data_IF_590494503635
#
_entry.id   IF_590494503635
#
_cell.length_a   1.000
_cell.length_b   1.000
_cell.length_c   1.000
_cell.angle_alpha   90.00
_cell.angle_beta   90.00
_cell.angle_gamma   90.00
#
_symmetry.space_group_name_H-M   'P 1'
#
loop_
_entity.id
_entity.type
_entity.pdbx_description
1 polymer ?
#
# COMPACT_ATOMS: atom_id res chain seq x y z
N UNK A 1 13.97 3.91 -6.25
CA UNK A 1 14.56 2.65 -6.02
C UNK A 1 15.21 1.93 -7.42
N UNK A 2 15.15 1.86 -8.07
CA UNK A 2 15.71 1.34 -9.24
C UNK A 2 17.55 1.81 -9.91
N UNK A 3 17.97 3.26 -9.41
CA UNK A 3 19.07 3.51 -9.52
C UNK A 3 19.67 3.25 -8.41
N UNK A 4 18.94 2.83 -6.98
CA UNK A 4 19.75 2.51 -5.70
C UNK A 4 19.88 1.06 -5.71
N UNK A 5 19.99 0.26 -7.00
CA UNK A 5 20.11 -1.43 -6.66
C UNK A 5 18.74 -1.87 -6.10
N UNK A 6 17.78 -1.66 -6.44
CA UNK A 6 16.55 -2.18 -5.76
C UNK A 6 16.36 -1.94 -4.16
N UNK A 7 17.23 -1.03 -3.71
CA UNK A 7 17.42 -0.97 -2.57
C UNK A 7 15.55 -1.29 -1.09
N UNK A 8 14.81 -1.61 -2.27
CA UNK A 8 13.34 -1.89 -1.46
C UNK A 8 13.11 -3.21 -2.32
N UNK A 9 13.67 -4.37 -2.65
CA UNK A 9 13.56 -5.42 -2.72
C UNK A 9 13.14 -5.82 -1.41
N UNK A 10 11.80 -6.69 -1.53
CA UNK A 10 11.25 -7.70 -0.49
C UNK A 10 10.67 -7.16 0.17
N UNK A 11 10.28 -5.99 0.37
CA UNK A 11 9.88 -4.91 1.05
C UNK A 11 8.58 -4.94 1.42
N UNK A 12 7.68 -4.45 2.12
CA UNK A 12 6.11 -4.09 2.11
C UNK A 12 6.36 -2.41 1.60
N UNK A 13 5.06 -2.76 0.49
CA UNK A 13 4.67 -1.45 -0.20
C UNK A 13 2.88 -1.37 -0.25
N UNK A 14 2.69 -0.39 0.70
CA UNK A 14 0.85 0.23 0.45
C UNK A 14 1.19 1.41 0.06
N UNK A 15 0.05 1.96 -0.84
CA UNK A 15 -0.43 2.73 -1.24
C UNK A 15 -1.68 3.17 -0.75
N UNK A 16 -1.64 4.41 -0.28
CA UNK A 16 -3.14 4.97 0.71
C UNK A 16 -3.38 6.24 -0.19
N UNK A 17 -4.80 6.81 -0.92
CA UNK A 17 -5.18 7.60 -1.01
C UNK A 17 -5.93 8.63 -0.30
N UNK A 18 -6.05 9.60 -0.25
CA UNK A 18 -7.36 10.51 0.46
C UNK A 18 -7.81 11.62 -0.43
N UNK A 19 -9.09 11.78 -0.90
CA UNK A 19 -9.54 12.48 -2.29
C UNK A 19 -10.81 12.92 -1.65
N UNK A 20 -11.26 14.12 -2.86
CA UNK A 20 -12.72 14.56 -2.35
C UNK A 20 -14.02 13.92 -3.28
N UNK A 21 -12.62 13.87 -4.53
CA UNK A 21 -14.20 13.03 -5.45
C UNK A 21 -13.42 12.35 -6.72
N UNK A 22 -12.25 12.99 -7.48
CA UNK A 22 -12.16 11.71 -8.53
C UNK A 22 -10.06 12.07 -8.89
N UNK A 23 -9.88 11.36 -9.53
CA UNK A 23 -8.43 10.78 -9.44
C UNK A 23 -7.67 10.01 -8.44
N UNK A 24 -8.48 9.23 -8.02
CA UNK A 24 -7.97 8.10 -6.39
C UNK A 24 -7.54 7.48 -7.37
N UNK A 25 -8.03 6.85 -8.49
CA UNK A 25 -7.51 5.69 -9.06
C UNK A 25 -6.04 5.96 -9.95
N UNK A 26 -5.71 6.68 -10.90
CA UNK A 26 -4.59 6.86 -11.44
C UNK A 26 -3.63 7.22 -10.33
N UNK A 27 -3.65 8.02 -9.17
CA UNK A 27 -3.20 8.35 -7.96
C UNK A 27 -2.60 7.09 -7.57
N UNK A 28 -3.66 6.38 -7.06
CA UNK A 28 -3.46 4.87 -6.63
C UNK A 28 -2.14 4.29 -7.23
N UNK A 29 -2.69 3.79 -8.30
CA UNK A 29 -2.00 2.92 -9.83
C UNK A 29 -0.16 3.54 -9.49
N UNK A 30 -0.91 4.91 -9.99
CA UNK A 30 0.93 5.51 -10.28
C UNK A 30 1.46 5.24 -9.27
N UNK A 31 1.20 5.20 -8.15
CA UNK A 31 2.33 4.96 -5.96
C UNK A 31 2.72 3.48 -7.02
N UNK A 32 0.93 2.37 -7.30
CA UNK A 32 1.78 1.29 -6.95
C UNK A 32 2.67 0.69 -8.53
N UNK A 33 2.58 1.22 -9.72
CA UNK A 33 3.33 0.95 -10.29
C UNK A 33 5.06 1.10 -10.25
N UNK A 34 5.27 2.30 -8.63
CA UNK A 34 6.92 2.22 -8.43
C UNK A 34 7.48 1.63 -7.55
N UNK A 35 6.31 0.75 -6.42
CA UNK A 35 6.36 -0.59 -5.71
C UNK A 35 7.14 -1.46 -6.77
N UNK A 36 5.79 -1.97 -7.38
CA UNK A 36 6.28 -3.21 -8.49
C UNK A 36 7.74 -2.56 -9.07
N UNK A 37 8.25 -1.94 -9.82
CA UNK A 37 9.78 -1.19 -10.42
C UNK A 37 10.37 -1.77 -9.21
N UNK A 38 9.92 -1.24 -8.37
CA UNK A 38 10.96 -0.83 -6.97
C UNK A 38 11.03 -2.54 -6.15
N UNK A 39 10.53 -3.64 -6.84
CA UNK A 39 10.55 -5.12 -6.13
C UNK A 39 9.95 -5.01 -5.00
N UNK A 40 8.70 -4.72 -4.61
CA UNK A 40 8.21 -4.42 -3.62
C UNK A 40 7.16 -5.22 -3.26
N UNK A 41 6.50 -6.04 -2.22
CA UNK A 41 5.78 -6.83 -2.25
C UNK A 41 4.36 -5.98 -1.57
N UNK A 42 3.23 -5.98 -2.31
CA UNK A 42 2.11 -5.23 -2.33
C UNK A 42 1.03 -5.61 -1.58
N UNK A 43 0.72 -5.39 -0.04
CA UNK A 43 -0.46 -6.17 0.30
C UNK A 43 -2.10 -5.94 -0.47
N UNK A 44 -2.72 -6.37 -0.17
CA UNK A 44 -4.33 -5.76 -0.67
C UNK A 44 -5.13 -5.73 0.84
N UNK A 45 -5.88 -5.14 0.24
CA UNK A 45 -7.06 -4.86 1.42
C UNK A 45 -8.46 -5.13 1.12
N UNK A 46 -9.62 -5.18 1.64
CA UNK A 46 -11.13 -5.64 1.08
C UNK A 46 -11.32 -4.45 -0.02
N UNK A 47 -11.04 -3.55 -0.44
CA UNK A 47 -10.98 -2.84 -1.31
C UNK A 47 -9.53 -2.18 -1.75
N UNK A 48 -10.40 -0.98 -2.82
CA UNK A 48 -8.61 -0.53 -2.87
C UNK A 48 -8.20 0.48 -2.08
N UNK A 49 -7.44 1.12 -1.59
CA UNK A 49 -6.94 1.40 -0.64
C UNK A 49 -7.09 3.42 -0.89
N UNK A 50 -8.62 4.05 -0.53
CA UNK A 50 -8.72 4.52 -0.91
C UNK A 50 -9.55 5.45 0.53
N UNK A 51 -9.86 6.36 0.46
CA UNK A 51 -10.89 7.18 1.55
C UNK A 51 -11.24 8.58 0.72
N UNK A 52 -12.18 9.00 1.09
CA UNK A 52 -12.91 10.34 0.91
C UNK A 52 -13.60 11.09 1.74
N UNK A 53 -13.05 12.28 1.27
CA UNK A 53 -13.81 13.63 2.30
C UNK A 53 -13.10 15.25 1.89
N UNK A 54 -14.29 15.60 1.92
CA UNK A 54 -13.77 17.12 1.63
C UNK A 54 -12.69 18.13 2.34
N UNK A 55 -13.01 18.17 3.34
CA UNK A 55 -12.80 18.73 4.71
C UNK A 55 -11.57 18.02 5.44
N UNK A 56 -10.39 18.72 6.26
CA UNK A 56 -9.75 17.75 6.82
C UNK A 56 -10.94 17.20 7.84
N UNK A 57 -10.39 15.92 8.20
CA UNK A 57 -10.89 14.90 9.21
C UNK A 57 -12.05 14.74 8.70
N UNK A 58 -12.74 14.51 7.73
CA UNK A 58 -14.43 14.12 7.03
C UNK A 58 -13.95 12.62 6.35
N UNK A 59 -12.70 12.48 6.14
CA UNK A 59 -12.40 10.60 5.97
C UNK A 59 -12.43 9.99 7.12
N UNK A 60 -12.61 10.69 8.59
CA UNK A 60 -12.79 9.98 9.50
C UNK A 60 -14.20 9.01 9.61
N UNK A 61 -15.81 9.90 8.49
CA UNK A 61 -16.66 9.49 8.69
C UNK A 61 -16.78 8.65 7.40
N UNK A 62 -15.75 8.28 6.69
CA UNK A 62 -15.53 7.38 5.70
C UNK A 62 -15.51 5.98 6.09
N UNK A 63 -16.68 5.56 6.38
CA UNK A 63 -16.59 3.74 7.32
C UNK A 63 -16.08 3.06 6.83
N UNK A 64 -16.90 2.93 5.53
CA UNK A 64 -15.84 1.68 4.71
C UNK A 64 -14.52 1.77 3.74
N UNK A 65 -13.71 3.46 4.18
CA UNK A 65 -12.59 3.26 3.64
C UNK A 65 -11.65 3.13 4.91
N UNK A 66 -12.44 3.56 6.35
CA UNK A 66 -11.55 3.41 7.53
C UNK A 66 -11.76 1.62 7.40
N UNK A 67 -12.84 1.21 7.61
CA UNK A 67 -12.61 -0.68 7.22
C UNK A 67 -11.39 -1.06 6.18
N UNK A 68 -11.11 -0.90 5.38
CA UNK A 68 -10.25 -1.10 4.86
C UNK A 68 -9.11 -0.75 5.08
N UNK A 69 -8.78 0.23 5.61
CA UNK A 69 -6.93 1.07 6.34
C UNK A 69 -7.12 -0.06 7.28
N UNK A 70 -8.19 -0.42 8.30
CA UNK A 70 -7.77 -1.22 9.13
C UNK A 70 -7.76 -2.59 9.34
N UNK A 71 -8.57 -2.74 7.58
CA UNK A 71 -8.10 -4.10 7.20
C UNK A 71 -6.33 -4.52 6.73
N UNK A 72 -5.69 -3.42 6.09
CA UNK A 72 -5.15 -3.19 4.73
C UNK A 72 -3.75 -3.31 6.46
N UNK A 73 -3.97 -2.61 7.41
CA UNK A 73 -2.86 -2.73 8.79
C UNK A 73 -3.09 -4.05 8.95
N UNK A 74 -4.12 -5.11 9.31
CA UNK A 74 -3.97 -6.59 9.42
C UNK A 74 -3.01 -6.99 8.12
N UNK A 75 -3.16 -6.77 7.28
CA UNK A 75 -3.05 -7.38 6.07
C UNK A 75 -1.35 -7.64 6.56
N UNK A 76 -1.15 -5.91 6.33
CA UNK A 76 0.57 -5.46 6.40
C UNK A 76 1.19 -6.10 7.62
N UNK A 77 0.34 -6.39 8.52
CA UNK A 77 1.26 -6.99 10.07
C UNK A 77 1.51 -8.67 9.89
N UNK A 78 0.28 -9.09 9.44
CA UNK A 78 0.45 -10.59 9.35
C UNK A 78 1.43 -11.01 7.84
N UNK A 79 1.11 -10.27 6.98
CA UNK A 79 2.36 -9.97 5.66
C UNK A 79 3.75 -10.34 6.29
N UNK A 80 4.39 -9.25 6.99
CA UNK A 80 5.37 -9.23 7.53
C UNK A 80 6.25 -10.03 8.67
N UNK A 81 4.91 -10.56 9.15
CA UNK A 81 4.98 -11.46 10.22
C UNK A 81 5.79 -12.85 9.26
N UNK A 82 4.82 -12.96 8.23
CA UNK A 82 5.31 -14.23 7.45
C UNK A 82 6.15 -14.23 6.42
N UNK A 83 6.94 -13.11 6.16
CA UNK A 83 7.76 -13.06 5.07
C UNK A 83 9.29 -12.58 5.94
N UNK A 84 8.93 -12.18 7.12
CA UNK A 84 9.99 -11.70 8.17
C UNK A 84 11.23 -13.34 8.32
N UNK A 85 10.78 -14.26 8.56
CA UNK A 85 11.99 -15.74 8.24
C UNK A 85 12.51 -15.84 7.35
N UNK A 86 11.94 -15.50 5.70
CA UNK A 86 12.51 -15.44 4.59
C UNK A 86 12.96 -14.31 3.97
N UNK A 87 12.76 -13.61 4.70
CA UNK A 87 13.70 -11.62 3.84
C UNK A 87 15.02 -12.23 3.08
N UNK A 88 15.84 -12.62 3.75
CA UNK A 88 17.12 -12.81 3.58
C UNK A 88 17.22 -13.74 2.55
N UNK A 89 16.27 -14.73 1.77
CA UNK A 89 16.03 -15.38 0.54
C UNK A 89 15.33 -14.65 -0.37
N UNK A 90 14.45 -13.21 -0.11
CA UNK A 90 13.50 -12.77 -1.24
C UNK A 90 14.90 -12.89 -2.45
N UNK A 91 14.21 -12.98 -3.67
CA UNK A 91 14.98 -13.66 -4.98
C UNK A 91 15.69 -11.65 -5.10
N UNK A 92 16.91 -11.84 -5.56
CA UNK A 92 17.53 -10.81 -6.02
C UNK A 92 18.26 -11.05 -7.68
N UNK A 93 17.97 -11.58 -8.24
CA UNK A 93 18.10 -11.57 -9.54
C UNK A 93 16.97 -12.39 -10.40
#
# INVERSE_FOLDING_TARGET
>A
AFANNHAFSGKIGAAVVAVRRGGATHAYDTINHMFQMSRMIIPCSTYWNMGFGLTKGEVLKDEEGLANMRHLGKCIDWLGRAILPNLDNYPRS
#
